data_IF_974321831390
#
_entry.id   IF_974321831390
#
_cell.length_a   1.000
_cell.length_b   1.000
_cell.length_c   1.000
_cell.angle_alpha   90.00
_cell.angle_beta   90.00
_cell.angle_gamma   90.00
#
_symmetry.space_group_name_H-M   'P 1'
#
loop_
_entity.id
_entity.type
_entity.pdbx_description
1 polymer ?
#
# COMPACT_ATOMS: atom_id res chain seq x y z
N UNK A 1 -13.28 30.70 25.73
CA UNK A 1 -12.27 30.30 26.48
C UNK A 1 -11.03 30.07 25.70
N UNK A 2 -10.04 30.81 25.38
CA UNK A 2 -8.88 30.14 25.20
C UNK A 2 -8.21 28.58 25.32
N UNK A 3 -7.87 27.86 24.55
CA UNK A 3 -6.90 26.84 25.14
C UNK A 3 -5.85 27.08 25.15
N UNK A 4 -5.53 26.59 26.41
CA UNK A 4 -4.18 26.79 27.03
C UNK A 4 -2.90 25.91 26.03
N UNK A 5 -1.56 26.75 26.04
CA UNK A 5 -0.36 25.33 25.53
C UNK A 5 -0.50 24.09 26.19
N UNK A 6 -0.36 23.15 25.33
CA UNK A 6 0.00 22.10 25.82
C UNK A 6 1.43 21.20 25.42
N UNK A 7 2.22 20.68 26.19
CA UNK A 7 3.36 19.90 26.08
C UNK A 7 2.84 18.48 24.81
N UNK A 8 4.24 18.51 23.64
CA UNK A 8 4.58 17.65 22.66
C UNK A 8 5.14 16.49 23.59
N UNK A 9 3.87 15.87 24.08
CA UNK A 9 4.12 14.33 24.67
C UNK A 9 2.76 13.45 24.74
N UNK A 10 3.05 12.20 24.98
CA UNK A 10 2.36 11.47 25.12
C UNK A 10 1.42 11.66 26.28
N UNK A 11 -0.14 11.90 26.25
CA UNK A 11 -1.18 12.19 27.13
C UNK A 11 -1.16 10.91 28.11
N UNK A 12 -0.68 11.27 29.55
CA UNK A 12 -1.18 10.05 30.27
C UNK A 12 -2.45 9.72 30.73
N UNK A 13 -3.18 10.74 30.96
CA UNK A 13 -4.86 10.43 31.47
C UNK A 13 -5.39 9.74 30.11
N UNK A 14 -5.78 8.69 29.94
CA UNK A 14 -6.46 7.58 29.04
C UNK A 14 -7.79 8.80 28.81
N UNK A 15 -8.23 9.00 29.67
CA UNK A 15 -9.93 10.14 29.07
C UNK A 15 -9.57 11.04 28.46
N UNK A 16 -8.61 12.32 28.92
CA UNK A 16 -7.88 13.03 28.31
C UNK A 16 -7.13 12.70 26.26
N UNK A 17 -6.58 11.75 26.67
CA UNK A 17 -6.26 11.18 25.67
C UNK A 17 -7.30 11.01 24.43
N UNK A 18 -8.07 10.10 25.11
CA UNK A 18 -9.30 9.37 24.01
C UNK A 18 -9.88 10.87 23.47
N UNK A 19 -10.05 11.82 24.16
CA UNK A 19 -11.27 12.83 24.11
C UNK A 19 -10.28 13.62 23.17
N UNK A 20 -8.65 13.78 22.93
CA UNK A 20 -8.09 14.46 22.22
C UNK A 20 -7.66 14.40 21.11
N UNK A 21 -7.53 12.70 20.94
CA UNK A 21 -7.62 12.07 19.63
C UNK A 21 -8.58 12.35 19.30
N UNK A 22 -10.00 12.20 19.17
CA UNK A 22 -11.17 12.68 18.71
C UNK A 22 -10.77 13.69 17.99
N UNK A 23 -10.92 14.76 19.01
CA UNK A 23 -10.74 16.14 18.33
C UNK A 23 -9.86 16.52 17.54
N UNK A 24 -8.37 15.80 17.16
CA UNK A 24 -7.16 16.30 16.67
C UNK A 24 -7.37 15.51 15.64
N UNK A 25 -8.16 13.99 15.62
CA UNK A 25 -8.36 13.51 14.50
C UNK A 25 -9.50 14.10 13.25
N UNK A 26 -10.60 14.52 13.72
CA UNK A 26 -11.36 15.21 13.62
C UNK A 26 -10.70 16.84 13.07
N UNK A 27 -9.48 17.37 13.36
CA UNK A 27 -9.02 18.25 12.76
C UNK A 27 -7.90 18.17 11.85
N UNK A 28 -7.54 16.99 11.97
CA UNK A 28 -6.74 16.55 10.89
C UNK A 28 -7.49 16.64 9.76
N UNK A 29 -8.21 15.42 9.52
CA UNK A 29 -9.39 15.13 8.86
C UNK A 29 -9.82 16.83 7.85
N UNK A 30 -10.35 17.64 8.16
CA UNK A 30 -10.49 18.92 7.93
C UNK A 30 -9.52 19.53 7.02
N UNK A 31 -8.38 19.28 7.83
CA UNK A 31 -7.26 20.19 7.16
C UNK A 31 -6.92 18.80 5.77
N UNK A 32 -6.63 18.09 6.03
CA UNK A 32 -6.23 17.35 4.88
C UNK A 32 -7.59 17.41 3.98
N UNK A 33 -8.59 17.65 4.31
CA UNK A 33 -9.66 17.38 3.24
C UNK A 33 -9.70 19.44 2.19
N UNK A 34 -9.65 20.31 3.38
CA UNK A 34 -9.61 21.47 2.91
C UNK A 34 -7.85 21.82 1.56
N UNK A 35 -7.03 20.82 2.16
CA UNK A 35 -5.64 21.04 1.46
C UNK A 35 -5.97 20.29 -0.09
N UNK A 36 -6.81 19.27 -0.18
CA UNK A 36 -6.75 18.64 -1.21
C UNK A 36 -8.25 19.42 -2.40
N UNK A 37 -9.02 19.93 -2.05
CA UNK A 37 -10.02 20.68 -2.72
C UNK A 37 -9.06 22.00 -3.17
N UNK A 38 -8.18 22.79 -2.16
CA UNK A 38 -7.82 23.81 -2.35
C UNK A 38 -6.92 23.85 -3.32
N UNK A 39 -6.03 22.78 -3.47
CA UNK A 39 -4.50 22.77 -3.92
C UNK A 39 -5.08 21.54 -5.17
N UNK A 40 -6.04 21.27 -5.36
CA UNK A 40 -6.29 19.70 -6.48
C UNK A 40 -5.45 18.40 -6.10
N UNK A 41 -5.07 18.50 -4.88
CA UNK A 41 -3.75 17.50 -4.39
C UNK A 41 -5.01 16.09 -3.97
N UNK A 42 -3.77 15.11 -4.59
CA UNK A 42 -4.15 13.58 -4.24
C UNK A 42 -3.67 13.41 -2.66
N UNK A 43 -4.61 12.90 -1.52
CA UNK A 43 -4.48 13.20 -0.24
C UNK A 43 -5.04 11.88 0.29
N UNK A 44 -4.61 11.46 1.04
CA UNK A 44 -4.64 10.06 1.75
C UNK A 44 -3.80 9.88 3.43
N UNK A 45 -4.76 9.86 4.34
CA UNK A 45 -4.52 9.65 5.69
C UNK A 45 -5.14 8.50 5.98
N UNK A 46 -3.85 7.87 7.16
CA UNK A 46 -4.22 6.27 7.75
C UNK A 46 -3.81 6.66 9.02
N UNK A 47 -4.93 6.12 9.70
CA UNK A 47 -4.43 6.74 11.38
C UNK A 47 -5.35 5.03 12.01
N UNK A 48 -4.14 4.54 13.05
CA UNK A 48 -4.78 3.42 13.89
C UNK A 48 -4.34 4.17 15.44
N UNK A 49 -6.00 4.09 15.87
CA UNK A 49 -5.76 3.92 17.43
C UNK A 49 -4.94 3.11 18.36
N UNK A 50 -4.39 3.34 19.73
CA UNK A 50 -4.08 2.36 20.50
C UNK A 50 -4.91 1.35 21.03
N UNK A 51 -6.02 0.72 20.50
CA UNK A 51 -7.59 -0.21 19.99
C UNK A 51 -6.98 -0.87 19.14
N UNK A 52 -6.46 -0.40 17.83
CA UNK A 52 -6.52 -0.71 16.81
C UNK A 52 -6.94 -0.55 15.42
N UNK A 53 -8.18 0.32 15.99
CA UNK A 53 -9.81 0.73 15.31
C UNK A 53 -8.66 1.43 14.41
N UNK A 54 -8.86 1.25 12.90
CA UNK A 54 -8.42 2.15 11.70
C UNK A 54 -9.66 3.11 11.61
N UNK A 55 -9.51 4.47 11.30
CA UNK A 55 -9.60 5.38 10.52
C UNK A 55 -8.68 6.07 9.13
N UNK A 56 -9.66 6.03 7.82
CA UNK A 56 -9.27 6.58 7.07
C UNK A 56 -9.61 7.72 6.72
N UNK A 57 -9.45 8.17 5.65
CA UNK A 57 -9.78 9.42 4.69
C UNK A 57 -8.82 9.54 3.29
N UNK A 58 -9.42 9.48 2.73
CA UNK A 58 -8.63 9.38 0.72
C UNK A 58 -9.99 10.78 0.12
N UNK A 59 -8.71 11.46 -0.39
CA UNK A 59 -9.94 12.49 -1.44
C UNK A 59 -9.79 12.36 -2.67
N UNK A 60 -9.54 10.67 -3.29
CA UNK A 60 -9.99 10.05 -4.24
C UNK A 60 -10.77 9.37 -3.97
N UNK A 61 -11.61 8.43 -5.08
CA UNK A 61 -12.50 7.77 -4.99
C UNK A 61 -11.93 6.37 -4.22
N UNK A 62 -10.83 6.10 -4.19
CA UNK A 62 -10.20 4.96 -3.61
C UNK A 62 -9.23 5.12 -3.18
N UNK A 63 -9.03 4.75 -1.89
CA UNK A 63 -7.86 4.43 -1.27
C UNK A 63 -6.45 3.60 -1.47
N UNK A 64 -7.49 2.44 -1.90
CA UNK A 64 -6.12 1.49 -2.62
C UNK A 64 -5.91 2.29 -4.10
N UNK A 65 -6.40 2.78 -4.74
CA UNK A 65 -5.71 3.17 -5.92
C UNK A 65 -4.71 4.57 -5.44
N UNK A 66 -4.71 4.99 -4.25
CA UNK A 66 -3.97 6.11 -4.03
C UNK A 66 -2.19 5.37 -3.28
N UNK A 67 -3.14 4.07 -2.62
CA UNK A 67 -1.44 3.56 -2.06
C UNK A 67 -0.89 2.82 -3.18
N UNK A 68 -2.00 2.05 -4.51
CA UNK A 68 -0.86 1.66 -5.71
C UNK A 68 -0.05 2.54 -6.39
N UNK A 69 -0.71 4.11 -6.20
CA UNK A 69 0.19 4.88 -6.53
C UNK A 69 1.10 5.36 -5.62
N UNK A 70 1.05 5.11 -4.53
CA UNK A 70 2.43 5.86 -3.55
C UNK A 70 3.42 4.73 -3.56
N UNK A 71 2.95 3.23 -3.60
CA UNK A 71 3.73 2.07 -3.92
C UNK A 71 4.45 1.94 -5.12
N UNK A 72 3.81 2.21 -6.01
CA UNK A 72 4.66 2.83 -7.66
C UNK A 72 5.49 4.14 -7.97
N UNK A 73 5.32 5.01 -6.96
CA UNK A 73 6.01 6.28 -6.48
C UNK A 73 7.68 5.74 -5.81
N UNK A 74 7.33 5.46 -4.54
CA UNK A 74 8.10 4.97 -3.80
C UNK A 74 9.47 3.43 -4.05
N UNK A 75 8.65 2.92 -4.93
CA UNK A 75 9.30 1.70 -5.36
C UNK A 75 10.24 2.16 -6.68
N UNK A 76 10.16 3.46 -7.47
CA UNK A 76 10.47 3.93 -8.45
C UNK A 76 11.90 4.72 -7.78
N UNK A 77 11.59 5.42 -6.38
CA UNK A 77 12.68 5.95 -6.33
C UNK A 77 13.63 4.86 -5.19
N UNK A 78 13.58 3.46 -5.20
CA UNK A 78 14.34 2.28 -4.42
C UNK A 78 14.51 1.37 -5.20
N UNK A 79 14.80 1.92 -6.77
CA UNK A 79 15.47 0.82 -7.18
C UNK A 79 16.83 0.13 -7.36
N UNK A 80 17.28 0.10 -6.34
CA UNK A 80 18.62 -0.39 -5.20
C UNK A 80 18.52 -1.23 -4.02
N UNK A 81 16.93 -2.01 -4.14
CA UNK A 81 16.62 -2.82 -3.33
C UNK A 81 14.98 -3.84 -3.48
N UNK A 82 15.35 -4.81 -3.90
CA UNK A 82 14.65 -5.71 -3.78
C UNK A 82 12.77 -5.98 -4.53
N UNK A 83 12.98 -7.83 -5.33
CA UNK A 83 12.26 -7.63 -6.56
C UNK A 83 11.32 -8.50 -6.13
N UNK A 84 10.04 -8.05 -5.61
CA UNK A 84 9.03 -9.10 -5.73
C UNK A 84 8.02 -9.46 -7.20
N UNK A 85 8.28 -8.54 -7.70
CA UNK A 85 7.14 -8.13 -9.55
C UNK A 85 8.14 -9.32 -10.13
N UNK A 86 9.04 -8.97 -10.09
CA UNK A 86 10.30 -9.94 -10.69
C UNK A 86 10.44 -11.31 -10.86
N UNK A 87 10.10 -11.86 -9.39
CA UNK A 87 10.18 -12.98 -8.86
C UNK A 87 8.66 -13.38 -9.77
N UNK A 88 7.56 -12.79 -9.36
CA UNK A 88 6.14 -13.76 -10.19
C UNK A 88 6.33 -13.73 -11.71
N UNK A 89 6.98 -12.65 -11.78
CA UNK A 89 6.86 -12.77 -13.74
C UNK A 89 7.93 -13.66 -13.87
N UNK A 90 8.76 -14.00 -13.43
CA UNK A 90 10.07 -14.81 -13.81
C UNK A 90 9.73 -16.66 -13.72
N UNK A 91 8.77 -16.59 -12.60
CA UNK A 91 8.20 -17.77 -12.25
C UNK A 91 6.84 -18.04 -12.89
N UNK A 92 6.25 -17.31 -13.73
CA UNK A 92 5.18 -17.13 -14.98
C UNK A 92 5.77 -17.76 -16.34
N UNK A 93 7.16 -17.16 -16.61
CA UNK A 93 8.10 -17.03 -17.56
C UNK A 93 8.48 -19.06 -17.76
N UNK A 94 9.07 -19.00 -16.17
CA UNK A 94 9.39 -20.70 -15.97
C UNK A 94 8.35 -21.76 -16.34
N UNK A 95 7.33 -21.14 -15.52
CA UNK A 95 6.33 -22.31 -16.12
C UNK A 95 5.72 -22.37 -17.37
N UNK A 96 5.97 -20.95 -18.40
CA UNK A 96 5.54 -21.25 -19.75
C UNK A 96 6.89 -22.26 -20.51
N UNK A 97 8.43 -21.87 -20.34
CA UNK A 97 8.98 -22.37 -20.71
C UNK A 97 9.15 -23.79 -20.46
N UNK A 98 8.77 -24.39 -19.36
CA UNK A 98 8.66 -25.63 -18.28
C UNK A 98 7.94 -26.52 -19.81
N UNK A 99 6.53 -26.30 -19.80
CA UNK A 99 5.62 -26.83 -20.59
C UNK A 99 6.07 -26.67 -22.11
N UNK A 100 6.69 -25.90 -22.64
CA UNK A 100 7.39 -25.86 -24.10
C UNK A 100 8.67 -26.40 -24.24
N UNK A 101 9.43 -27.21 -22.83
CA UNK A 101 10.17 -27.93 -23.01
C UNK A 101 9.63 -29.32 -23.00
N UNK A 102 8.69 -29.30 -22.01
CA UNK A 102 8.38 -30.73 -21.58
C UNK A 102 7.75 -31.40 -23.51
N UNK A 103 7.11 -30.52 -24.42
CA UNK A 103 6.36 -31.25 -25.43
C UNK A 103 7.34 -30.56 -26.05
N UNK A 104 8.31 -30.07 -26.30
CA UNK A 104 9.57 -30.35 -27.49
C UNK A 104 10.74 -31.84 -27.05
N UNK A 105 10.42 -32.35 -25.79
CA UNK A 105 11.11 -33.41 -25.99
C UNK A 105 10.21 -34.48 -25.93
N UNK A 106 8.74 -34.37 -25.83
CA UNK A 106 8.00 -35.39 -25.70
C UNK A 106 8.00 -35.51 -28.00
N UNK A 107 8.01 -34.65 -28.34
CA UNK A 107 7.85 -34.62 -29.98
C UNK A 107 9.15 -35.18 -30.44
N UNK A 108 10.05 -34.99 -29.56
CA UNK A 108 11.44 -35.48 -29.87
C UNK A 108 11.97 -37.19 -29.64
N UNK A 109 11.22 -37.66 -28.40
CA UNK A 109 11.05 -39.10 -28.34
C UNK A 109 10.49 -39.96 -29.37
N UNK A 110 8.79 -39.33 -30.17
CA UNK A 110 8.32 -39.74 -30.69
C UNK A 110 8.74 -39.69 -32.13
N UNK A 111 9.46 -38.78 -32.54
CA UNK A 111 10.56 -38.90 -33.79
C UNK A 111 11.53 -39.73 -33.58
N UNK A 112 12.19 -40.12 -32.10
CA UNK A 112 13.03 -41.27 -32.56
C UNK A 112 12.51 -42.74 -32.07
N UNK A 113 11.30 -42.53 -32.25
CA UNK A 113 10.19 -43.88 -32.19
C UNK A 113 10.74 -44.53 -30.87
N UNK A 114 11.27 -43.73 -29.54
CA UNK A 114 11.15 -44.08 -28.30
C UNK A 114 9.66 -44.54 -27.90
N UNK A 115 8.76 -43.78 -27.83
CA UNK A 115 7.54 -44.14 -27.96
C UNK A 115 6.28 -44.68 -28.98
N UNK A 116 6.93 -45.46 -29.64
CA UNK A 116 5.89 -46.63 -30.23
C UNK A 116 5.41 -47.52 -29.90
#
# INVERSE_FOLDING_TARGET
>A
MGRGRVELKMIENKINRQVTFAKRRNGLLKKAYELSVLCDAEVALIIFSNRGRLFEFCSSSSMMKTLERYQKCSYNSSETTIPSKETQNSYQEYLKLKARVEYLQRSQRNLLGEDL
#
